data_IF_898822345180
#
_entry.id   IF_898822345180
#
_cell.length_a   1.000
_cell.length_b   1.000
_cell.length_c   1.000
_cell.angle_alpha   90.00
_cell.angle_beta   90.00
_cell.angle_gamma   90.00
#
_symmetry.space_group_name_H-M   'P 1'
#
loop_
_entity.id
_entity.type
_entity.pdbx_description
1 polymer ?
#
# COMPACT_ATOMS: atom_id res chain seq x y z
N UNK A 1 4.84 20.70 -13.60
CA UNK A 1 5.04 20.79 -12.08
C UNK A 1 5.54 19.31 -11.55
N UNK A 2 6.22 19.45 -10.67
CA UNK A 2 6.23 18.21 -10.03
C UNK A 2 5.85 16.91 -9.73
N UNK A 3 6.09 15.83 -9.80
CA UNK A 3 7.24 15.03 -9.11
C UNK A 3 7.05 13.78 -8.91
N UNK A 4 8.24 13.56 -9.43
CA UNK A 4 9.55 11.59 -9.09
C UNK A 4 8.93 11.14 -8.15
N UNK A 5 8.05 10.43 -8.22
CA UNK A 5 8.12 9.59 -7.22
C UNK A 5 6.78 8.59 -7.67
N UNK A 6 6.86 7.47 -8.78
CA UNK A 6 6.30 6.46 -9.05
C UNK A 6 5.71 5.16 -7.84
N UNK A 7 5.81 5.80 -6.31
CA UNK A 7 5.68 4.71 -5.60
C UNK A 7 3.80 5.56 -4.74
N UNK A 8 3.38 4.36 -4.71
CA UNK A 8 2.17 4.47 -4.27
C UNK A 8 1.95 4.61 -3.09
N UNK A 9 1.41 5.56 -2.74
CA UNK A 9 1.10 5.00 -0.98
C UNK A 9 -0.05 4.11 -0.48
N UNK A 10 0.67 3.24 -0.07
CA UNK A 10 -0.79 2.12 0.50
C UNK A 10 -0.34 1.54 1.94
N UNK A 11 -1.46 0.89 2.16
CA UNK A 11 -1.31 0.29 3.86
C UNK A 11 -0.52 -0.82 3.65
N UNK A 12 0.36 -1.20 5.04
CA UNK A 12 0.51 -2.67 5.20
C UNK A 12 0.36 -3.09 6.19
N UNK A 13 -0.35 -4.37 6.64
CA UNK A 13 -0.17 -4.86 8.57
C UNK A 13 0.81 -5.95 8.58
N UNK A 14 1.22 -5.51 9.50
CA UNK A 14 2.10 -6.98 10.35
C UNK A 14 0.97 -8.45 10.31
N UNK A 15 1.87 -8.98 9.89
CA UNK A 15 1.07 -10.39 9.90
C UNK A 15 1.29 -11.28 11.26
N UNK A 16 2.19 -10.75 12.22
CA UNK A 16 2.13 -10.91 13.66
C UNK A 16 0.65 -10.01 14.33
N UNK A 17 1.13 -9.30 14.52
CA UNK A 17 0.26 -8.28 14.96
C UNK A 17 -1.09 -8.00 14.46
N UNK A 18 -0.94 -8.13 13.40
CA UNK A 18 -2.32 -7.40 12.90
C UNK A 18 -2.24 -5.95 12.67
N UNK A 19 -1.20 -5.12 13.18
CA UNK A 19 -0.98 -3.83 13.20
C UNK A 19 -1.12 -2.96 11.81
N UNK A 20 -1.61 -2.25 11.77
CA UNK A 20 -1.65 -1.30 10.22
C UNK A 20 -0.70 -0.21 10.00
N UNK A 21 -0.15 -0.11 9.05
CA UNK A 21 1.04 1.11 8.98
C UNK A 21 0.57 1.44 7.72
N UNK A 22 1.16 3.13 7.74
CA UNK A 22 1.39 3.45 5.94
C UNK A 22 2.50 3.06 5.66
N UNK A 23 2.73 2.58 4.85
CA UNK A 23 3.56 2.39 3.84
C UNK A 23 3.71 3.21 2.52
N UNK A 24 4.43 3.13 1.62
CA UNK A 24 4.65 2.78 0.54
C UNK A 24 5.11 1.42 -0.89
N UNK A 25 4.76 1.62 -1.59
CA UNK A 25 4.27 0.49 -2.69
C UNK A 25 5.17 0.87 -3.98
N UNK A 26 6.36 0.33 -4.34
CA UNK A 26 7.37 1.11 -5.19
C UNK A 26 6.72 0.08 -6.46
N UNK A 27 6.72 0.60 -7.98
CA UNK A 27 6.21 -0.41 -9.33
C UNK A 27 6.70 -1.53 -9.23
N UNK A 28 8.10 -1.72 -8.74
CA UNK A 28 8.85 -2.97 -8.54
C UNK A 28 7.99 -4.09 -7.73
N UNK A 29 7.15 -3.78 -6.89
CA UNK A 29 6.01 -4.29 -6.15
C UNK A 29 6.95 -4.66 -4.54
N UNK A 30 8.05 -3.80 -4.52
CA UNK A 30 8.33 -3.79 -3.24
C UNK A 30 7.84 -2.68 -2.12
N UNK A 31 7.17 -2.81 -0.79
CA UNK A 31 6.34 -2.22 0.16
C UNK A 31 7.41 -1.57 1.30
N UNK A 32 7.33 -0.85 1.66
CA UNK A 32 8.18 -0.52 2.58
C UNK A 32 7.44 0.35 3.86
N UNK A 33 7.35 0.31 5.43
CA UNK A 33 6.60 1.21 6.03
C UNK A 33 7.22 2.30 6.09
N UNK A 34 6.72 3.67 6.41
CA UNK A 34 6.75 4.97 6.15
C UNK A 34 7.15 5.03 7.81
N UNK A 35 8.21 5.68 8.21
CA UNK A 35 7.85 6.26 9.80
C UNK A 35 8.28 4.66 10.72
N UNK A 36 8.17 4.13 10.32
CA UNK A 36 8.89 3.02 11.55
C UNK A 36 9.34 1.40 10.54
N UNK A 37 10.57 1.33 10.96
CA UNK A 37 11.03 0.08 10.86
C UNK A 37 10.32 -1.24 10.65
N UNK A 38 9.96 -1.19 11.72
CA UNK A 38 9.31 -2.56 12.80
C UNK A 38 8.39 -2.34 13.12
N UNK A 39 7.01 -3.47 13.66
CA UNK A 39 5.97 -3.15 14.48
C UNK A 39 6.65 -3.26 15.65
N UNK A 40 5.49 -2.86 16.44
CA UNK A 40 5.39 -2.23 17.86
C UNK A 40 5.77 -3.76 18.55
N UNK A 41 5.28 -4.82 18.05
CA UNK A 41 5.47 -6.49 18.57
C UNK A 41 6.79 -6.92 18.22
N UNK A 42 7.98 -5.90 17.58
CA UNK A 42 8.81 -6.44 17.09
C UNK A 42 8.82 -7.35 15.74
N UNK A 43 8.32 -7.37 15.09
CA UNK A 43 7.87 -7.85 13.58
C UNK A 43 8.56 -7.26 12.64
N UNK A 44 8.55 -7.50 11.73
CA UNK A 44 9.36 -6.70 10.31
C UNK A 44 8.78 -7.45 9.34
N UNK A 45 7.56 -8.17 9.82
CA UNK A 45 6.70 -9.06 8.48
C UNK A 45 5.56 -8.31 8.10
N UNK A 46 5.55 -7.40 7.15
CA UNK A 46 4.50 -6.87 6.78
C UNK A 46 4.21 -7.25 5.44
N UNK A 47 2.81 -7.08 5.00
CA UNK A 47 2.02 -7.12 3.74
C UNK A 47 0.82 -5.92 3.23
N UNK A 48 1.16 -5.82 2.04
CA UNK A 48 0.69 -4.61 1.61
C UNK A 48 -1.00 -5.09 1.59
N UNK A 49 -1.51 -4.56 1.91
CA UNK A 49 -3.06 -4.29 2.01
C UNK A 49 -3.08 -3.51 0.99
N UNK A 50 -3.79 -4.09 -0.60
CA UNK A 50 -3.53 -3.17 -1.85
C UNK A 50 -5.29 -3.09 -1.48
N UNK A 51 -5.93 -1.84 -1.16
CA UNK A 51 -7.32 -1.35 -1.16
C UNK A 51 -7.61 -1.25 -2.73
N UNK A 52 -6.69 -1.40 -3.73
CA UNK A 52 -6.47 -1.13 -5.31
C UNK A 52 -7.58 -3.05 -5.12
N UNK A 53 -8.11 -3.90 -4.91
CA UNK A 53 -8.48 -5.00 -4.85
C UNK A 53 -9.73 -4.76 -5.93
N UNK A 54 -8.83 -4.94 -7.54
CA UNK A 54 -9.78 -5.06 -8.62
C UNK A 54 -10.89 -4.05 -8.62
N UNK A 55 -10.97 -3.06 -9.55
CA UNK A 55 -12.01 -2.39 -10.12
C UNK A 55 -11.86 -2.26 -11.54
N UNK A 56 -11.20 -2.74 -11.98
CA UNK A 56 -10.51 -2.04 -13.73
C UNK A 56 -11.95 -1.78 -14.58
N UNK A 57 -13.21 -2.19 -13.86
CA UNK A 57 -14.54 -1.84 -14.45
C UNK A 57 -15.91 -1.57 -13.87
N UNK A 58 -15.99 -0.66 -13.17
CA UNK A 58 -17.00 0.39 -13.62
C UNK A 58 -16.85 1.70 -14.49
N UNK A 59 -16.33 1.88 -15.57
CA UNK A 59 -16.58 2.34 -16.52
C UNK A 59 -17.92 2.72 -16.65
N UNK A 60 -17.90 3.73 -16.02
CA UNK A 60 -19.28 4.77 -16.28
C UNK A 60 -19.17 5.17 -17.84
N UNK A 61 -19.63 4.78 -18.67
CA UNK A 61 -20.06 5.09 -19.90
C UNK A 61 -21.55 5.10 -20.00
N UNK A 62 -22.38 6.49 -19.53
CA UNK A 62 -23.42 7.21 -19.61
C UNK A 62 -22.80 7.50 -21.46
N UNK A 63 -23.80 6.98 -22.37
CA UNK A 63 -24.58 7.03 -23.38
C UNK A 63 -25.05 6.99 -23.24
N UNK A 64 -26.09 8.78 -23.78
CA UNK A 64 -27.74 9.06 -24.26
C UNK A 64 -28.83 8.54 -23.59
#
# INVERSE_FOLDING_TARGET
MANRDDVSRVLAKCVTCGSVYAARQWPSGDVQPIGSDNCSCGSTDFCSIDESGTDPAANDRNKE
#
